data_IF_383678097078
#
_entry.id   IF_383678097078
#
_cell.length_a   1.000
_cell.length_b   1.000
_cell.length_c   1.000
_cell.angle_alpha   90.00
_cell.angle_beta   90.00
_cell.angle_gamma   90.00
#
_symmetry.space_group_name_H-M   'P 1'
#
loop_
_entity.id
_entity.type
_entity.pdbx_description
1 polymer ?
#
# COMPACT_ATOMS: atom_id res chain seq x y z
N UNK A 1 -23.49 9.63 -40.52
CA UNK A 1 -22.79 8.63 -41.38
C UNK A 1 -22.05 7.84 -40.11
N UNK A 2 -22.49 6.50 -39.42
CA UNK A 2 -22.21 5.97 -38.76
C UNK A 2 -21.61 4.86 -39.16
N UNK A 3 -19.95 4.36 -38.92
CA UNK A 3 -18.95 3.30 -39.11
C UNK A 3 -19.65 2.19 -38.59
N UNK A 4 -19.66 0.97 -38.69
CA UNK A 4 -19.95 -0.06 -37.87
C UNK A 4 -18.48 -0.80 -37.24
N UNK A 5 -19.62 -1.22 -36.00
CA UNK A 5 -18.29 -2.04 -34.85
C UNK A 5 -18.02 -3.37 -35.85
N UNK A 6 -16.71 -3.26 -36.40
CA UNK A 6 -16.93 -4.68 -36.98
C UNK A 6 -17.07 -6.31 -35.70
N UNK A 7 -17.64 -7.24 -36.02
CA UNK A 7 -17.67 -8.70 -34.87
C UNK A 7 -16.17 -9.14 -35.54
N UNK A 8 -15.42 -9.05 -34.55
CA UNK A 8 -13.94 -10.16 -34.43
C UNK A 8 -14.70 -11.37 -34.77
N UNK A 9 -13.95 -12.44 -35.94
CA UNK A 9 -13.48 -13.86 -35.82
C UNK A 9 -13.16 -14.60 -34.68
N UNK A 10 -14.12 -15.92 -35.16
CA UNK A 10 -13.45 -16.96 -34.18
C UNK A 10 -12.38 -16.79 -33.79
N UNK A 11 -11.21 -16.92 -35.28
CA UNK A 11 -10.04 -17.20 -34.53
C UNK A 11 -9.29 -16.00 -34.26
N UNK A 12 -9.88 -14.75 -34.04
CA UNK A 12 -9.23 -13.83 -33.55
C UNK A 12 -9.74 -13.78 -31.91
N UNK A 13 -11.05 -14.81 -31.84
CA UNK A 13 -11.39 -14.47 -30.40
C UNK A 13 -10.66 -15.73 -29.73
N UNK A 14 -10.36 -16.43 -30.03
CA UNK A 14 -9.74 -17.65 -29.61
C UNK A 14 -8.14 -17.60 -29.46
N UNK A 15 -7.38 -16.44 -30.47
CA UNK A 15 -6.11 -15.86 -30.31
C UNK A 15 -5.97 -14.92 -28.91
N UNK A 16 -7.28 -13.81 -28.74
CA UNK A 16 -7.51 -12.92 -27.60
C UNK A 16 -7.89 -13.83 -26.35
N UNK A 17 -8.75 -14.89 -26.46
CA UNK A 17 -8.53 -15.99 -25.15
C UNK A 17 -7.21 -16.97 -24.54
N UNK A 18 -6.51 -17.00 -25.86
CA UNK A 18 -5.12 -17.98 -25.75
C UNK A 18 -4.28 -16.60 -24.90
N UNK A 19 -4.06 -15.36 -25.40
CA UNK A 19 -3.17 -14.71 -24.67
C UNK A 19 -4.11 -13.77 -23.02
N UNK A 20 -4.74 -14.14 -23.21
CA UNK A 20 -5.57 -13.78 -21.80
C UNK A 20 -4.79 -14.82 -20.49
N UNK A 21 -3.88 -15.84 -21.10
CA UNK A 21 -3.81 -17.26 -20.49
C UNK A 21 -2.67 -16.86 -19.14
N UNK A 22 -1.56 -16.01 -19.85
CA UNK A 22 -0.61 -15.64 -19.09
C UNK A 22 -0.16 -14.30 -18.09
N UNK A 23 -1.34 -13.33 -18.10
CA UNK A 23 -1.21 -12.39 -17.42
C UNK A 23 -2.01 -12.21 -16.37
N UNK A 24 -1.17 -12.24 -14.85
CA UNK A 24 -1.91 -11.99 -13.32
C UNK A 24 -2.07 -11.18 -12.75
N UNK A 25 -1.42 -9.58 -12.89
CA UNK A 25 -2.12 -8.32 -12.38
C UNK A 25 -1.96 -7.43 -13.96
N UNK A 26 -3.09 -7.25 -13.76
CA UNK A 26 -3.77 -5.97 -15.01
C UNK A 26 -3.95 -4.32 -15.29
N UNK A 27 -3.94 -4.44 -13.51
CA UNK A 27 -4.68 -3.36 -12.97
C UNK A 27 -4.46 -2.97 -11.34
N UNK A 28 -4.13 -1.95 -10.87
CA UNK A 28 -3.71 -0.89 -9.45
C UNK A 28 -4.57 -1.96 -8.67
N UNK A 29 -5.90 -2.51 -8.98
CA UNK A 29 -6.87 -3.02 -7.86
C UNK A 29 -6.43 -4.53 -7.82
N UNK A 30 -5.44 -5.30 -8.84
CA UNK A 30 -5.23 -6.37 -8.55
C UNK A 30 -4.19 -6.64 -7.54
N UNK A 31 -3.40 -5.35 -7.27
CA UNK A 31 -1.96 -5.70 -5.93
C UNK A 31 -2.74 -5.19 -5.40
N UNK A 32 -3.84 -4.62 -5.11
CA UNK A 32 -5.10 -4.61 -3.90
C UNK A 32 -5.87 -5.64 -3.28
N UNK A 33 -5.93 -6.78 -4.36
CA UNK A 33 -6.64 -7.98 -3.95
C UNK A 33 -5.48 -9.13 -3.27
N UNK A 34 -4.08 -8.94 -4.00
CA UNK A 34 -3.30 -9.54 -3.92
C UNK A 34 -2.93 -9.29 -2.44
N UNK A 35 -2.75 -7.99 -1.79
CA UNK A 35 -2.15 -7.87 -0.69
C UNK A 35 -3.46 -8.07 0.26
N UNK A 36 -4.90 -8.11 -0.23
CA UNK A 36 -6.06 -8.28 0.82
C UNK A 36 -5.97 -9.79 1.17
N UNK A 37 -5.27 -10.51 0.20
CA UNK A 37 -5.15 -12.29 0.04
C UNK A 37 -4.35 -12.91 0.98
N UNK A 38 -3.16 -11.91 1.25
CA UNK A 38 -1.68 -11.88 2.30
C UNK A 38 -2.64 -11.84 3.75
N UNK A 39 -3.45 -10.93 3.55
CA UNK A 39 -3.92 -10.24 5.25
C UNK A 39 -5.15 -11.28 5.44
N UNK A 40 -5.87 -11.57 4.82
CA UNK A 40 -6.28 -13.06 4.97
C UNK A 40 -6.05 -14.44 5.34
N UNK A 41 -5.00 -14.68 4.84
CA UNK A 41 -3.90 -15.75 5.26
C UNK A 41 -2.89 -15.32 6.24
N UNK A 42 -2.66 -14.37 6.50
CA UNK A 42 -2.06 -14.20 8.10
C UNK A 42 -3.12 -14.10 9.69
N UNK A 43 -4.59 -13.61 9.01
CA UNK A 43 -5.47 -14.26 10.12
C UNK A 43 -6.19 -14.83 9.83
N UNK A 44 -5.54 -16.37 9.42
CA UNK A 44 -6.29 -17.78 9.35
C UNK A 44 -5.55 -18.15 10.56
N UNK A 45 -3.89 -17.63 10.98
CA UNK A 45 -3.02 -18.16 11.71
C UNK A 45 -3.53 -18.44 13.50
N UNK A 46 -2.74 -19.96 14.12
CA UNK A 46 -3.49 -20.05 15.35
C UNK A 46 -2.47 -18.48 15.72
N UNK A 47 -1.55 -17.95 15.68
CA UNK A 47 -0.48 -17.00 16.09
C UNK A 47 -0.49 -16.09 15.21
N UNK A 48 -2.00 -15.51 14.72
CA UNK A 48 -1.70 -14.45 13.62
C UNK A 48 -1.22 -13.12 14.54
N UNK A 49 -0.36 -12.01 13.66
CA UNK A 49 -0.41 -10.62 14.39
C UNK A 49 -1.73 -9.88 14.48
N UNK A 50 -2.31 -9.84 13.54
CA UNK A 50 -3.77 -8.82 13.08
C UNK A 50 -4.82 -10.04 12.89
N UNK A 51 -5.90 -9.88 12.80
CA UNK A 51 -7.14 -10.29 12.15
C UNK A 51 -7.96 -8.90 11.35
N UNK A 52 -8.28 -9.64 10.09
CA UNK A 52 -9.24 -9.00 9.16
C UNK A 52 -10.06 -9.82 8.39
N UNK A 53 -10.73 -9.79 9.11
CA UNK A 53 -11.98 -11.02 8.55
C UNK A 53 -12.54 -10.23 7.46
N UNK A 54 -12.54 -9.08 7.14
CA UNK A 54 -13.18 -8.87 5.60
C UNK A 54 -11.92 -8.66 4.23
N UNK A 55 -10.96 -9.49 4.59
CA UNK A 55 -9.55 -9.83 3.76
C UNK A 55 -10.04 -10.78 2.56
N UNK A 56 -10.25 -11.77 3.13
CA UNK A 56 -10.61 -12.99 2.41
C UNK A 56 -11.67 -12.23 1.45
N UNK A 57 -12.45 -12.15 1.69
CA UNK A 57 -13.88 -10.97 1.00
C UNK A 57 -13.60 -9.85 -0.05
N UNK A 58 -12.56 -9.13 0.31
CA UNK A 58 -12.00 -8.97 -0.43
C UNK A 58 -10.46 -8.73 -1.95
N UNK A 59 -10.27 -9.87 -1.27
CA UNK A 59 -9.15 -10.73 -1.84
C UNK A 59 -10.38 -11.56 -3.27
N UNK A 60 -11.09 -11.91 -3.03
CA UNK A 60 -12.23 -12.48 -3.81
C UNK A 60 -11.37 -13.60 -4.53
N UNK A 61 -12.25 -14.12 -5.15
CA UNK A 61 -11.54 -15.02 -6.78
C UNK A 61 -10.43 -14.66 -7.51
N UNK A 62 -10.39 -13.68 -7.83
CA UNK A 62 -9.22 -12.78 -8.50
C UNK A 62 -7.94 -12.85 -7.67
N UNK A 63 -7.85 -12.41 -6.34
CA UNK A 63 -6.63 -12.56 -5.04
C UNK A 63 -6.48 -13.58 -5.69
N UNK A 64 -7.29 -15.04 -5.21
CA UNK A 64 -6.64 -16.15 -4.84
C UNK A 64 -5.99 -16.61 -6.20
N UNK A 65 -6.06 -16.15 -7.52
CA UNK A 65 -5.66 -16.91 -8.68
C UNK A 65 -4.47 -15.91 -9.06
N UNK A 66 -4.57 -14.78 -8.54
CA UNK A 66 -3.26 -13.81 -8.52
C UNK A 66 -1.64 -14.31 -7.43
N UNK A 67 -2.15 -15.08 -6.21
CA UNK A 67 -1.69 -15.73 -5.84
C UNK A 67 -0.90 -16.94 -6.03
N UNK A 68 -2.12 -17.56 -6.12
CA UNK A 68 -1.68 -18.85 -7.14
C UNK A 68 -0.30 -19.16 -7.90
N UNK A 69 -0.57 -18.30 -8.86
CA UNK A 69 0.13 -18.18 -9.79
C UNK A 69 1.27 -17.13 -9.68
N UNK A 70 1.67 -16.66 -8.39
CA UNK A 70 2.81 -15.81 -8.36
C UNK A 70 4.10 -16.74 -7.64
N UNK A 71 5.40 -16.31 -7.86
CA UNK A 71 6.44 -16.99 -8.02
C UNK A 71 6.44 -17.33 -6.17
N UNK A 72 6.97 -18.69 -6.31
CA UNK A 72 6.61 -19.21 -4.52
C UNK A 72 8.13 -18.23 -3.64
N UNK A 73 8.71 -17.27 -4.15
CA UNK A 73 9.50 -16.65 -3.51
C UNK A 73 8.71 -15.28 -2.81
N UNK A 74 7.88 -15.27 -3.08
CA UNK A 74 6.53 -14.18 -3.36
C UNK A 74 4.84 -14.67 -2.68
N UNK A 75 5.32 -15.94 -2.50
CA UNK A 75 3.46 -16.52 -1.85
C UNK A 75 3.36 -16.67 -0.59
N UNK A 76 5.15 -16.18 0.41
CA UNK A 76 4.79 -16.09 1.53
C UNK A 76 4.30 -14.51 2.10
N UNK A 77 4.75 -13.62 1.46
CA UNK A 77 3.83 -12.55 1.83
C UNK A 77 4.35 -11.65 3.27
N UNK A 78 5.63 -12.07 3.52
CA UNK A 78 6.35 -11.88 4.33
C UNK A 78 6.10 -10.05 5.21
N UNK A 79 6.63 -9.09 4.04
CA UNK A 79 7.05 -7.84 4.23
C UNK A 79 5.46 -7.28 4.44
N UNK A 80 3.93 -7.62 3.44
CA UNK A 80 2.67 -7.35 3.68
C UNK A 80 2.37 -7.38 5.11
N UNK A 81 2.64 -8.29 5.24
CA UNK A 81 2.33 -9.54 7.01
C UNK A 81 2.99 -8.17 8.16
N UNK A 82 4.41 -7.76 7.65
CA UNK A 82 5.25 -6.96 8.97
C UNK A 82 4.39 -5.46 8.31
N UNK A 83 4.60 -5.62 7.31
CA UNK A 83 4.22 -3.50 6.81
C UNK A 83 2.45 -3.03 7.61
N UNK A 84 1.67 -4.21 7.27
CA UNK A 84 0.62 -4.03 8.09
C UNK A 84 0.39 -4.10 9.54
N UNK A 85 0.76 -4.62 10.19
CA UNK A 85 1.44 -5.43 11.65
C UNK A 85 1.87 -3.72 12.11
N UNK A 86 3.01 -3.30 11.69
CA UNK A 86 3.77 -1.90 11.94
C UNK A 86 3.18 -1.08 11.72
N UNK A 87 1.92 -0.78 10.70
CA UNK A 87 1.35 0.28 10.53
C UNK A 87 0.19 0.41 11.24
N UNK A 88 -0.39 -0.95 11.62
CA UNK A 88 -1.20 -0.90 12.97
C UNK A 88 -1.03 -0.17 14.06
N UNK A 89 0.57 -0.79 14.79
CA UNK A 89 0.89 -0.05 15.69
C UNK A 89 0.99 1.36 15.85
N UNK A 90 1.83 1.80 14.62
CA UNK A 90 1.97 3.20 14.54
C UNK A 90 0.74 4.26 14.75
N UNK A 91 -0.61 3.88 14.19
CA UNK A 91 -1.90 4.39 14.52
C UNK A 91 -2.15 4.08 15.54
N UNK A 92 -2.49 2.81 16.56
CA UNK A 92 -2.36 2.89 17.91
C UNK A 92 -1.20 3.81 18.50
N UNK A 93 -0.08 4.02 18.43
CA UNK A 93 0.43 5.07 18.58
C UNK A 93 0.67 6.64 18.42
N UNK A 94 -0.01 7.20 17.76
CA UNK A 94 -0.24 7.81 17.25
C UNK A 94 -1.30 8.42 17.78
N UNK A 95 -3.03 7.70 18.02
CA UNK A 95 -3.91 7.87 18.14
C UNK A 95 -3.25 8.53 20.13
N UNK A 96 -2.55 7.28 20.25
CA UNK A 96 -2.46 7.94 21.81
C UNK A 96 -1.40 8.97 21.99
N UNK A 97 -0.44 9.30 21.25
CA UNK A 97 -0.06 10.84 21.49
C UNK A 97 -1.02 12.21 20.77
N UNK A 98 -2.72 11.57 20.77
CA UNK A 98 -3.20 12.78 20.34
C UNK A 98 -3.67 12.93 19.04
N UNK A 99 -3.71 12.03 18.05
CA UNK A 99 -4.07 11.78 16.74
C UNK A 99 -5.74 12.15 16.34
N UNK A 100 -6.09 13.10 16.17
CA UNK A 100 -7.42 13.45 15.93
C UNK A 100 -7.85 13.01 14.52
N UNK A 101 -7.19 12.84 13.60
CA UNK A 101 -7.55 12.63 12.10
C UNK A 101 -6.42 11.71 11.23
N UNK A 102 -7.11 10.26 11.07
CA UNK A 102 -6.20 9.38 9.75
C UNK A 102 -6.70 9.84 8.49
N UNK A 103 -5.38 9.87 7.49
CA UNK A 103 -5.62 10.34 6.15
C UNK A 103 -5.05 8.44 5.95
N UNK A 104 -5.53 7.44 5.03
CA UNK A 104 -4.76 6.97 4.28
C UNK A 104 -5.34 6.61 2.44
N UNK A 105 -4.11 7.39 2.33
CA UNK A 105 -3.74 7.65 0.68
C UNK A 105 -3.54 6.32 -0.22
N UNK A 106 -4.44 6.46 -1.33
CA UNK A 106 -4.26 5.13 -1.91
C UNK A 106 -4.97 3.60 -1.07
N UNK A 107 -5.68 4.42 -0.38
CA UNK A 107 -6.44 3.07 0.37
C UNK A 107 -6.99 1.87 0.21
N UNK A 108 -7.22 1.26 -1.16
CA UNK A 108 -7.14 0.25 -1.94
C UNK A 108 -8.29 0.01 -1.09
N UNK A 109 -8.07 -1.81 -1.08
CA UNK A 109 -8.55 -2.74 0.04
C UNK A 109 -8.74 -2.81 1.36
N UNK A 110 -7.89 -2.11 1.98
CA UNK A 110 -8.04 -1.70 3.53
C UNK A 110 -8.80 -1.82 4.28
N UNK A 111 -9.08 -2.14 5.14
CA UNK A 111 -9.98 -2.54 6.17
C UNK A 111 -9.65 -1.97 7.79
N UNK A 112 -8.86 -1.10 7.96
CA UNK A 112 -8.31 -0.59 9.29
C UNK A 112 -9.35 0.24 9.74
N UNK A 113 -10.82 0.90 9.36
CA UNK A 113 -11.94 1.79 9.71
C UNK A 113 -13.02 0.61 10.39
N UNK A 114 -12.62 -0.68 9.81
CA UNK A 114 -13.43 -2.06 10.26
C UNK A 114 -13.32 -3.25 11.30
N UNK A 115 -11.84 -3.07 11.21
CA UNK A 115 -10.97 -4.51 12.06
C UNK A 115 -10.33 -3.29 13.66
N UNK A 116 -9.90 -2.69 13.15
CA UNK A 116 -9.10 -1.48 14.45
C UNK A 116 -9.78 -1.01 15.27
N UNK A 117 -9.82 -1.45 16.22
CA UNK A 117 -10.22 -0.82 17.86
C UNK A 117 -9.90 0.73 18.02
N UNK A 118 -10.70 1.78 17.03
CA UNK A 118 -10.31 3.05 17.10
C UNK A 118 -11.59 3.61 17.86
N UNK A 119 -10.97 4.80 18.45
CA UNK A 119 -12.27 5.37 18.80
C UNK A 119 -13.55 5.86 17.64
N UNK A 120 -14.86 6.09 18.22
CA UNK A 120 -15.68 5.43 17.44
C UNK A 120 -15.90 6.79 16.86
N UNK A 121 -15.40 8.32 17.34
CA UNK A 121 -15.88 9.54 16.61
C UNK A 121 -14.36 10.09 16.07
N UNK A 122 -13.38 8.81 15.91
CA UNK A 122 -11.79 9.51 15.33
C UNK A 122 -12.83 9.65 13.65
N UNK A 123 -12.09 10.57 12.92
CA UNK A 123 -12.71 10.95 12.19
C UNK A 123 -11.31 9.82 10.95
N UNK A 124 -11.76 9.02 10.32
CA UNK A 124 -10.64 8.27 9.20
C UNK A 124 -11.27 8.68 7.87
N UNK A 125 -10.01 9.13 7.21
CA UNK A 125 -10.72 9.25 5.69
C UNK A 125 -9.56 8.47 4.72
N UNK A 126 -10.49 7.95 4.02
CA UNK A 126 -10.03 6.98 2.76
C UNK A 126 -9.75 7.75 1.35
N UNK A 127 -8.48 7.98 0.91
CA UNK A 127 -8.58 8.69 -0.54
C UNK A 127 -8.19 7.92 -1.47
N UNK A 128 -8.67 7.37 -2.56
CA UNK A 128 -8.20 6.51 -3.77
C UNK A 128 -9.45 6.87 -5.19
N UNK A 129 -9.02 6.50 -6.15
CA UNK A 129 -9.48 6.47 -7.23
C UNK A 129 -11.02 5.74 -6.95
N UNK A 130 -12.26 6.49 -8.08
CA UNK A 130 -13.74 6.27 -7.55
C UNK A 130 -13.74 4.81 -8.15
N UNK A 131 -13.27 4.43 -9.24
CA UNK A 131 -13.60 2.91 -9.46
C UNK A 131 -13.32 1.97 -8.05
N UNK A 132 -12.47 2.31 -7.53
CA UNK A 132 -11.66 1.47 -6.41
C UNK A 132 -13.07 1.59 -5.02
N UNK A 133 -12.77 3.02 -4.78
CA UNK A 133 -13.64 3.15 -3.79
C UNK A 133 -15.17 2.79 -4.11
N UNK A 134 -15.82 2.69 -4.82
CA UNK A 134 -17.05 2.27 -5.69
C UNK A 134 -17.16 1.03 -5.48
N UNK A 135 -16.28 -0.19 -5.67
CA UNK A 135 -15.86 -1.43 -5.21
C UNK A 135 -16.11 -2.03 -4.10
N UNK A 136 -15.09 -0.99 -3.40
CA UNK A 136 -15.04 -1.25 -1.93
C UNK A 136 -16.17 -0.84 -1.16
N UNK A 137 -16.67 0.10 -1.21
CA UNK A 137 -18.12 0.38 -0.73
C UNK A 137 -19.63 -0.71 -1.35
N UNK A 138 -19.14 -1.47 -2.04
CA UNK A 138 -20.16 -2.06 -2.95
C UNK A 138 -20.15 -3.46 -1.90
N UNK A 139 -18.49 -3.98 -1.61
CA UNK A 139 -18.15 -5.20 -1.44
C UNK A 139 -18.53 -5.06 0.28
N UNK A 140 -18.25 -4.09 0.83
CA UNK A 140 -18.63 -3.97 2.34
C UNK A 140 -19.55 -3.22 3.08
N UNK A 141 -20.72 -3.29 1.93
CA UNK A 141 -22.65 -2.10 1.85
C UNK A 141 -22.96 -2.79 3.25
N UNK A 142 -22.67 -4.15 3.75
CA UNK A 142 -23.00 -5.09 4.70
C UNK A 142 -22.50 -4.57 6.08
N UNK A 143 -21.27 -3.92 6.04
CA UNK A 143 -20.42 -3.74 7.24
C UNK A 143 -20.60 -2.36 7.54
N UNK A 144 -20.58 -1.81 8.98
CA UNK A 144 -19.84 -0.42 9.80
C UNK A 144 -18.88 -0.34 10.27
N UNK A 145 -18.37 0.21 9.84
CA UNK A 145 -17.26 1.01 10.20
C UNK A 145 -17.13 1.13 11.97
N UNK A 146 -16.00 1.07 12.62
CA UNK A 146 -15.99 1.07 13.89
C UNK A 146 -15.96 2.74 14.47
N UNK A 147 -15.17 3.73 13.20
CA UNK A 147 -14.97 4.93 13.39
C UNK A 147 -15.67 5.81 12.70
N UNK A 148 -15.67 7.01 12.86
CA UNK A 148 -16.14 7.85 11.29
C UNK A 148 -15.52 7.97 10.40
N UNK A 149 -16.29 6.72 9.37
CA UNK A 149 -15.45 6.57 8.15
C UNK A 149 -15.85 7.80 6.96
N UNK A 150 -15.15 8.68 6.09
CA UNK A 150 -15.16 9.62 5.14
C UNK A 150 -14.45 9.02 4.13
N UNK A 151 -15.18 8.47 2.77
CA UNK A 151 -14.47 7.87 1.34
C UNK A 151 -14.31 9.51 0.58
N UNK A 152 -13.00 9.72 -0.08
CA UNK A 152 -12.73 10.95 -1.09
C UNK A 152 -12.38 10.42 -2.08
N UNK A 153 -13.40 10.45 -3.18
CA UNK A 153 -12.62 9.63 -4.62
C UNK A 153 -12.15 11.19 -5.21
N UNK A 154 -10.65 11.05 -5.10
CA UNK A 154 -9.13 11.69 -5.59
C UNK A 154 -8.44 11.28 -6.43
N UNK A 155 -8.31 11.64 -7.20
CA UNK A 155 -6.54 10.84 -7.96
C UNK A 155 -5.67 12.74 -7.94
N UNK A 156 -4.80 11.48 -6.64
CA UNK A 156 -3.29 12.30 -6.16
C UNK A 156 -2.45 12.61 -6.92
N UNK A 157 -2.90 12.42 -8.10
CA UNK A 157 -1.54 12.34 -8.88
C UNK A 157 -2.35 13.66 -9.57
N UNK A 158 -3.17 14.47 -9.69
CA UNK A 158 -3.67 15.62 -9.92
C UNK A 158 -3.49 16.76 -9.24
N UNK A 159 -2.86 18.12 -9.31
CA UNK A 159 -2.83 18.88 -8.65
C UNK A 159 -3.25 19.76 -8.08
N UNK A 160 -4.90 19.92 -9.14
CA UNK A 160 -5.94 20.66 -7.89
C UNK A 160 -6.69 19.95 -7.21
N UNK A 161 -7.24 18.40 -7.31
CA UNK A 161 -7.99 17.97 -6.64
C UNK A 161 -6.96 17.21 -5.56
N UNK A 162 -6.09 17.11 -5.74
CA UNK A 162 -5.35 16.79 -4.69
C UNK A 162 -4.86 17.70 -3.49
N UNK A 163 -5.17 18.90 -3.73
CA UNK A 163 -4.84 20.21 -3.06
C UNK A 163 -6.01 20.40 -2.45
N UNK A 164 -6.99 20.50 -2.97
CA UNK A 164 -8.68 20.83 -2.30
C UNK A 164 -8.88 19.41 -2.08
N UNK A 165 -8.71 18.06 -2.11
CA UNK A 165 -8.94 16.90 -0.95
C UNK A 165 -8.03 17.25 0.41
N UNK A 166 -6.64 17.52 0.34
CA UNK A 166 -5.88 17.94 1.55
C UNK A 166 -6.72 18.85 2.63
N UNK A 167 -6.94 19.99 1.76
CA UNK A 167 -7.54 21.14 2.45
C UNK A 167 -8.98 20.74 3.32
N UNK A 168 -9.95 19.93 2.58
CA UNK A 168 -11.25 19.36 3.38
C UNK A 168 -10.85 18.11 4.43
N UNK A 169 -9.92 17.72 4.24
CA UNK A 169 -9.79 16.00 4.58
C UNK A 169 -8.83 16.46 5.90
N UNK A 170 -8.29 17.67 6.20
CA UNK A 170 -7.74 18.31 7.49
C UNK A 170 -8.22 19.38 7.76
N UNK A 171 -9.61 19.73 7.50
CA UNK A 171 -10.52 20.78 8.05
C UNK A 171 -10.53 20.29 9.22
N UNK A 172 -10.64 21.30 10.58
CA UNK A 172 -10.39 21.23 11.59
C UNK A 172 -9.85 20.01 12.52
N UNK A 173 -8.71 19.71 11.90
CA UNK A 173 -7.80 18.81 12.26
C UNK A 173 -7.35 19.15 13.35
N UNK A 174 -6.41 18.79 14.43
CA UNK A 174 -5.30 19.51 14.78
C UNK A 174 -4.15 18.49 14.88
N UNK A 175 -3.90 17.00 14.96
CA UNK A 175 -3.31 16.33 14.98
C UNK A 175 -3.33 15.21 13.62
N UNK A 176 -2.90 15.27 12.48
CA UNK A 176 -3.59 14.57 11.17
C UNK A 176 -2.48 13.32 11.43
N UNK A 177 -2.62 12.20 11.70
CA UNK A 177 -1.46 11.36 10.31
C UNK A 177 -1.72 10.89 9.21
N UNK A 178 -0.76 10.85 8.21
CA UNK A 178 -1.26 10.45 7.11
C UNK A 178 -0.17 9.34 6.79
N UNK A 179 -1.49 8.31 6.02
CA UNK A 179 -0.03 6.69 5.30
C UNK A 179 -0.47 7.01 4.23
N UNK A 180 1.05 6.50 3.73
CA UNK A 180 1.25 5.97 2.34
C UNK A 180 1.76 4.65 1.75
N UNK A 181 0.59 3.96 2.47
CA UNK A 181 0.96 2.34 2.10
C UNK A 181 0.97 1.55 0.91
N UNK A 182 2.25 1.17 0.34
CA UNK A 182 2.35 0.46 -0.86
C UNK A 182 1.85 1.39 -2.46
N UNK A 183 2.09 2.97 -2.06
CA UNK A 183 1.87 3.62 -2.83
C UNK A 183 2.67 4.49 -3.57
N UNK A 184 3.93 5.13 -2.90
CA UNK A 184 5.07 5.80 -3.58
C UNK A 184 5.80 4.73 -4.48
N UNK A 185 5.78 3.90 -4.80
CA UNK A 185 6.93 3.13 -5.13
C UNK A 185 6.41 3.11 -6.64
N UNK A 186 5.07 3.40 -7.13
CA UNK A 186 4.28 3.72 -8.66
C UNK A 186 4.12 4.70 -9.03
N UNK A 187 4.68 5.70 -8.12
CA UNK A 187 4.74 7.31 -8.96
C UNK A 187 6.02 7.50 -9.55
N UNK A 188 6.02 8.73 -10.13
CA UNK A 188 7.13 9.11 -10.76
C UNK A 188 7.92 10.19 -9.81
N UNK A 189 9.15 10.52 -10.03
CA UNK A 189 9.58 11.55 -8.29
C UNK A 189 9.46 12.16 -8.65
N UNK A 190 8.64 13.24 -9.28
CA UNK A 190 7.71 14.78 -9.51
C UNK A 190 6.60 14.52 -8.92
N UNK A 191 6.14 13.15 -9.30
CA UNK A 191 4.40 13.46 -8.48
C UNK A 191 4.63 12.96 -6.95
N UNK A 192 6.17 12.08 -6.50
CA UNK A 192 6.24 12.15 -5.30
C UNK A 192 6.83 13.16 -4.55
N UNK A 193 7.45 14.27 -4.94
CA UNK A 193 8.14 15.86 -4.30
C UNK A 193 6.35 16.28 -4.15
N UNK A 194 5.34 16.35 -5.31
CA UNK A 194 4.08 16.88 -5.93
C UNK A 194 3.37 16.71 -4.33
N UNK A 195 3.43 15.60 -4.32
CA UNK A 195 2.38 14.76 -2.81
C UNK A 195 3.13 14.92 -1.47
N UNK A 196 4.28 15.39 -1.73
CA UNK A 196 5.24 15.61 -0.06
C UNK A 196 4.97 16.81 0.40
N UNK A 197 4.78 17.87 -0.29
CA UNK A 197 4.24 19.37 -0.69
C UNK A 197 3.23 19.41 -0.51
N UNK A 198 2.35 18.69 -0.57
CA UNK A 198 1.10 18.63 -0.83
C UNK A 198 0.47 18.24 0.93
N UNK A 199 1.23 17.48 1.70
CA UNK A 199 1.16 16.61 3.03
C UNK A 199 1.57 17.87 3.86
N UNK A 200 2.66 18.70 3.31
CA UNK A 200 3.04 19.60 4.44
C UNK A 200 2.15 20.79 4.41
N UNK A 201 1.26 20.57 5.62
CA UNK A 201 0.51 21.39 6.20
C UNK A 201 0.61 21.24 8.27
N UNK A 202 0.50 22.72 8.68
CA UNK A 202 0.56 22.44 9.86
C UNK A 202 -0.09 21.93 10.89
N UNK A 203 -1.08 20.89 9.94
CA UNK A 203 -2.23 19.97 11.11
C UNK A 203 -1.76 18.71 11.17
N UNK A 204 -0.72 18.45 10.33
CA UNK A 204 -0.19 16.96 9.63
C UNK A 204 0.97 17.08 10.56
N UNK A 205 0.77 15.97 11.58
CA UNK A 205 1.84 15.40 12.66
C UNK A 205 2.54 14.77 12.49
N UNK A 206 2.23 13.23 11.53
CA UNK A 206 3.30 12.46 10.56
C UNK A 206 2.71 11.93 10.00
N UNK A 207 3.34 11.25 8.77
CA UNK A 207 3.31 10.88 7.54
C UNK A 207 4.36 9.42 7.56
N UNK A 208 3.61 8.29 7.35
CA UNK A 208 3.77 7.48 7.67
C UNK A 208 3.55 6.88 5.72
N UNK A 209 5.26 6.21 5.51
CA UNK A 209 5.79 5.53 4.21
C UNK A 209 6.12 4.44 4.25
N UNK A 210 5.54 3.57 2.90
CA UNK A 210 6.87 2.82 2.57
C UNK A 210 7.69 3.39 1.47
N UNK A 211 8.73 2.64 2.02
CA UNK A 211 9.61 3.00 0.76
C UNK A 211 10.26 1.92 0.02
N UNK A 212 10.32 1.49 -0.55
CA UNK A 212 11.98 0.24 -1.49
C UNK A 212 13.09 1.21 -1.88
N UNK A 213 13.94 0.22 -1.51
CA UNK A 213 15.30 0.80 -1.90
C UNK A 213 15.56 0.47 -3.64
N UNK A 214 16.40 0.77 -4.22
CA UNK A 214 17.11 0.21 -6.04
C UNK A 214 17.19 -0.98 -6.21
N UNK A 215 18.19 -1.80 -4.93
CA UNK A 215 17.84 -2.67 -5.23
C UNK A 215 16.54 -3.70 -5.32
N UNK A 216 15.75 -3.45 -4.50
CA UNK A 216 14.53 -4.11 -4.40
C UNK A 216 13.69 -3.70 -5.69
N UNK A 217 13.63 -2.60 -6.38
CA UNK A 217 13.50 -2.33 -7.55
C UNK A 217 14.41 -2.98 -8.73
N UNK A 218 15.00 -2.99 -8.71
CA UNK A 218 16.13 -4.29 -9.63
C UNK A 218 15.76 -5.33 -9.71
N UNK A 219 15.34 -6.11 -8.21
CA UNK A 219 15.15 -7.37 -8.51
C UNK A 219 13.49 -7.62 -8.59
N UNK A 220 12.87 -6.66 -8.34
CA UNK A 220 11.01 -6.89 -8.44
C UNK A 220 10.83 -6.49 -10.24
N UNK A 221 11.20 -5.79 -10.90
CA UNK A 221 11.17 -5.02 -11.92
C UNK A 221 11.85 -6.87 -12.50
N UNK A 222 13.07 -7.35 -12.49
CA UNK A 222 13.58 -8.61 -13.04
C UNK A 222 12.46 -9.60 -12.74
N UNK A 223 12.04 -10.20 -11.66
CA UNK A 223 11.51 -11.35 -11.35
C UNK A 223 9.73 -11.25 -11.82
N UNK A 224 9.50 -9.86 -11.49
CA UNK A 224 8.01 -9.60 -12.09
C UNK A 224 7.89 -9.16 -13.53
N UNK A 225 8.47 -8.88 -14.51
CA UNK A 225 9.26 -8.64 -15.37
C UNK A 225 7.59 -8.80 -16.40
N UNK A 226 7.07 -10.08 -16.19
CA UNK A 226 5.51 -10.09 -16.82
C UNK A 226 4.39 -10.54 -16.35
N UNK A 227 4.56 -10.30 -14.79
CA UNK A 227 3.31 -9.84 -13.72
C UNK A 227 2.93 -8.52 -14.13
N UNK A 228 3.52 -7.73 -13.69
CA UNK A 228 3.19 -6.22 -13.09
C UNK A 228 3.13 -5.32 -14.87
N UNK A 229 2.93 -5.68 -15.98
CA UNK A 229 2.99 -4.89 -17.10
C UNK A 229 2.55 -3.52 -16.71
N UNK A 230 1.30 -3.31 -16.17
CA UNK A 230 0.23 -2.42 -15.63
C UNK A 230 1.04 -1.48 -14.55
N UNK A 231 1.80 -1.78 -13.75
CA UNK A 231 2.20 -1.29 -12.35
C UNK A 231 3.77 -1.42 -12.64
N UNK A 232 5.00 -0.96 -12.99
CA UNK A 232 6.11 -0.56 -12.89
C UNK A 232 6.47 -0.40 -11.59
N UNK A 233 7.29 -0.36 -11.03
CA UNK A 233 7.77 -0.13 -9.68
C UNK A 233 8.90 1.29 -10.52
N UNK A 234 8.55 2.53 -10.07
CA UNK A 234 8.82 3.31 -10.60
C UNK A 234 10.05 4.34 -9.40
N UNK A 235 9.37 4.98 -8.60
CA UNK A 235 10.27 5.13 -7.29
C UNK A 235 11.28 4.10 -6.62
N UNK A 236 12.33 4.50 -6.57
CA UNK A 236 12.96 3.97 -5.36
C UNK A 236 14.11 4.92 -5.51
N UNK A 237 14.67 6.26 -4.87
CA UNK A 237 15.04 7.03 -5.23
C UNK A 237 16.79 6.43 -4.11
N UNK A 238 18.05 6.96 -5.00
CA UNK A 238 19.43 6.13 -4.71
C UNK A 238 19.53 6.43 -3.40
N UNK A 239 19.28 7.39 -2.91
CA UNK A 239 19.61 7.82 -1.53
C UNK A 239 18.51 7.30 -0.18
N UNK A 240 17.75 6.45 -0.95
CA UNK A 240 17.20 5.94 0.41
C UNK A 240 16.37 7.29 0.69
N UNK A 241 15.63 7.15 2.53
CA UNK A 241 14.83 7.91 3.45
C UNK A 241 15.59 9.40 3.17
N UNK A 242 16.82 9.28 2.83
CA UNK A 242 17.43 10.71 2.79
C UNK A 242 16.72 11.96 1.75
N UNK A 243 16.65 11.03 0.70
CA UNK A 243 15.45 11.91 -0.71
C UNK A 243 13.86 12.66 0.64
N UNK A 244 13.73 12.44 1.50
CA UNK A 244 12.52 12.91 2.50
C UNK A 244 13.15 13.94 3.28
N UNK A 245 14.61 14.05 3.69
CA UNK A 245 15.33 14.74 4.25
C UNK A 245 15.65 15.94 3.43
N UNK A 246 16.34 15.72 1.97
CA UNK A 246 16.48 16.70 1.23
C UNK A 246 15.14 17.50 0.89
N UNK A 247 13.84 17.15 0.91
CA UNK A 247 13.05 17.92 0.63
C UNK A 247 12.09 18.68 2.16
N UNK A 248 13.06 18.08 3.09
CA UNK A 248 12.73 19.25 4.87
C UNK A 248 11.75 18.60 5.65
N UNK A 249 11.77 16.95 5.28
CA UNK A 249 11.21 16.25 6.59
C UNK A 249 12.15 15.86 7.61
N UNK A 250 11.90 15.38 8.39
CA UNK A 250 12.75 14.73 9.51
C UNK A 250 12.30 13.25 9.54
N UNK A 251 12.66 12.16 9.45
CA UNK A 251 12.84 10.74 9.99
C UNK A 251 12.76 10.67 11.64
N UNK A 252 11.94 10.46 11.92
CA UNK A 252 11.32 9.80 13.49
C UNK A 252 11.71 8.68 13.91
N UNK A 253 11.51 7.91 12.92
CA UNK A 253 11.22 6.08 12.96
C UNK A 253 11.24 6.33 11.50
N UNK A 254 12.08 4.25 11.68
CA UNK A 254 12.75 3.90 10.62
C UNK A 254 12.19 2.18 11.02
N UNK A 255 11.64 1.35 10.36
CA UNK A 255 11.53 -0.17 10.50
C UNK A 255 11.63 -0.65 9.38
N UNK A 256 13.11 -1.46 9.17
CA UNK A 256 13.06 -2.69 7.98
C UNK A 256 12.50 -3.53 8.05
N UNK A 257 11.63 -4.09 6.88
CA UNK A 257 10.13 -5.13 6.69
C UNK A 257 11.08 -6.31 7.11
N UNK A 258 12.10 -6.15 6.93
CA UNK A 258 12.79 -7.93 6.94
C UNK A 258 13.24 -7.89 8.08
N UNK A 259 13.81 -7.12 9.10
CA UNK A 259 13.87 -7.29 10.12
C UNK A 259 12.81 -7.19 11.40
N UNK A 260 11.85 -6.24 10.89
CA UNK A 260 10.43 -6.90 11.77
C UNK A 260 10.05 -7.87 11.32
N UNK A 261 10.28 -8.93 10.62
CA UNK A 261 9.05 -9.92 9.77
C UNK A 261 10.18 -11.04 10.37
N UNK A 262 11.32 -10.90 10.68
CA UNK A 262 11.65 -11.68 11.59
C UNK A 262 12.03 -11.96 13.18
N UNK A 263 11.68 -10.39 13.42
CA UNK A 263 11.24 -10.11 14.85
C UNK A 263 9.45 -11.15 15.22
N UNK A 264 8.25 -10.74 14.12
CA UNK A 264 7.74 -11.21 14.03
C UNK A 264 7.43 -13.14 14.24
N UNK A 265 8.91 -13.44 13.14
CA UNK A 265 8.65 -15.07 12.77
C UNK A 265 7.99 -15.67 11.61
N UNK A 266 7.96 -14.88 10.90
CA UNK A 266 7.49 -14.81 9.53
C UNK A 266 8.12 -14.88 8.37
N UNK A 267 9.38 -14.70 8.74
CA UNK A 267 10.69 -15.08 7.55
C UNK A 267 10.70 -16.33 7.31
N UNK A 268 10.68 -17.21 6.31
CA UNK A 268 11.15 -18.21 5.84
C UNK A 268 12.31 -18.64 6.24
N UNK A 269 12.22 -20.39 6.59
CA UNK A 269 13.68 -20.19 7.73
C UNK A 269 14.80 -20.30 6.68
N UNK A 270 15.20 -20.34 5.23
CA UNK A 270 15.91 -19.95 4.42
C UNK A 270 16.59 -18.43 4.32
N UNK A 271 15.73 -17.48 5.10
CA UNK A 271 15.63 -15.84 4.91
C UNK A 271 16.09 -15.26 6.43
N UNK A 272 16.09 -16.69 7.45
CA UNK A 272 15.81 -15.96 8.86
C UNK A 272 17.72 -15.89 8.79
N UNK A 273 18.94 -16.54 8.09
CA UNK A 273 19.92 -15.88 8.60
C UNK A 273 20.25 -14.72 8.16
N UNK A 274 19.82 -14.21 6.60
CA UNK A 274 19.97 -13.59 6.13
C UNK A 274 19.47 -11.51 6.99
N UNK A 275 18.21 -12.44 7.77
CA UNK A 275 18.06 -11.35 8.44
C UNK A 275 18.84 -11.21 9.98
N UNK A 276 20.07 -12.01 10.05
CA UNK A 276 21.30 -11.58 11.19
C UNK A 276 22.03 -10.88 10.77
N UNK A 277 22.26 -10.56 9.07
CA UNK A 277 23.16 -9.57 8.44
C UNK A 277 22.55 -7.94 9.14
N UNK A 278 23.89 -7.38 9.53
CA UNK A 278 23.45 -5.89 9.18
C UNK A 278 22.75 -5.05 8.35
N UNK A 279 21.64 -4.35 8.43
CA UNK A 279 20.63 -4.08 7.51
C UNK A 279 21.16 -3.06 7.11
N UNK A 280 21.04 -2.70 5.58
CA UNK A 280 21.56 -1.40 4.39
C UNK A 280 20.98 0.06 5.79
N UNK A 281 21.82 0.65 5.23
CA UNK A 281 21.43 1.90 6.10
C UNK A 281 19.69 2.52 5.27
N UNK A 282 19.26 2.82 5.72
CA UNK A 282 18.14 4.06 5.23
C UNK A 282 18.56 5.19 4.15
N UNK A 283 19.25 5.63 4.71
CA UNK A 283 19.86 7.15 4.06
C UNK A 283 20.96 6.57 2.60
N UNK A 284 21.22 5.48 2.78
CA UNK A 284 21.97 5.04 1.42
C UNK A 284 22.16 3.40 1.26
N UNK A 285 20.72 2.90 0.96
CA UNK A 285 20.45 1.46 1.14
C UNK A 285 20.95 0.26 -0.38
N UNK A 286 21.67 1.42 -1.03
CA UNK A 286 22.18 0.64 -2.20
C UNK A 286 21.63 -0.47 -3.11
N UNK A 287 22.89 -1.33 -3.47
CA UNK A 287 22.61 -2.35 -4.26
C UNK A 287 21.70 -3.95 -3.40
N UNK A 288 21.75 -3.58 -2.16
CA UNK A 288 20.98 -4.61 -1.91
C UNK A 288 19.42 -4.56 -1.76
N UNK A 289 18.36 -5.62 -1.94
CA UNK A 289 17.46 -5.82 -1.97
C UNK A 289 16.76 -4.57 -0.40
N UNK A 290 15.34 -4.22 -0.16
CA UNK A 290 15.80 -3.34 0.89
C UNK A 290 14.14 -2.69 1.08
N UNK A 291 14.01 -3.04 2.17
CA UNK A 291 12.32 -2.12 2.15
C UNK A 291 12.08 -1.71 3.56
N UNK A 292 11.56 -0.66 3.90
CA UNK A 292 10.96 -0.20 5.26
C UNK A 292 9.89 0.57 5.46
N UNK A 293 8.96 0.48 6.78
CA UNK A 293 8.24 1.77 7.13
C UNK A 293 9.03 2.92 7.28
N UNK A 294 8.57 3.76 6.97
CA UNK A 294 9.61 5.10 8.18
C UNK A 294 7.99 6.52 8.52
N UNK A 295 8.36 6.52 9.85
CA UNK A 295 7.68 7.65 10.22
C UNK A 295 7.98 9.03 10.12
N UNK A 296 7.80 10.06 9.08
CA UNK A 296 8.02 11.21 8.93
C UNK A 296 7.73 12.42 10.14
N UNK A 297 7.91 13.54 10.34
CA UNK A 297 7.74 14.57 11.34
C UNK A 297 8.19 16.14 10.83
N UNK A 298 7.86 16.88 10.70
CA UNK A 298 8.22 18.06 10.28
C UNK A 298 9.36 19.12 11.13
#
# INVERSE_FOLDING_TARGET
MSRPVGKLSPAECITQTMADAGHVITHVSDTARWTALHRATESKRPDALFSDPLAERLAGERGRAIVARSPRTTRNGWWLVARTKIIDDIIFEAIADGCDRVLNLAAGLDTRPYRLSLPPDLPGVEADLPPLLAEKSRLLADQTPRCRLIRSAVDLADPRPRNDFFNQALDGAAKALVLTEGLLMYLDERDVVALSEAIKRPEVAWWVLELAGPGLKKMLNKKIAGMLQNAPFKFAPENGLAFFEDLGWRIAETEPLLAAAHRFRRLPMSMRLVARLPQPDPRHPGGRPWSAVAVLTR
#
